data_IF_704937852751
#
_entry.id   IF_704937852751
#
_cell.length_a   1.000
_cell.length_b   1.000
_cell.length_c   1.000
_cell.angle_alpha   90.00
_cell.angle_beta   90.00
_cell.angle_gamma   90.00
#
_symmetry.space_group_name_H-M   'P 1'
#
loop_
_entity.id
_entity.type
_entity.pdbx_description
1 polymer ?
#
# COMPACT_ATOMS: atom_id res chain seq x y z
N UNK A 1 -51.24 28.73 -7.97
CA UNK A 1 -53.19 28.33 -7.95
C UNK A 1 -52.81 27.02 -9.01
N UNK A 2 -53.70 26.20 -7.95
CA UNK A 2 -53.42 24.60 -7.98
C UNK A 2 -52.99 23.80 -7.39
N UNK A 3 -53.59 23.59 -5.88
CA UNK A 3 -54.14 22.51 -5.67
C UNK A 3 -53.79 21.09 -5.67
N UNK A 4 -53.07 20.87 -4.40
CA UNK A 4 -53.03 19.54 -3.33
C UNK A 4 -54.62 18.60 -3.68
N UNK A 5 -53.99 17.20 -3.77
CA UNK A 5 -54.64 16.16 -3.18
C UNK A 5 -54.09 15.38 -2.38
N UNK A 6 -54.28 14.67 -1.21
CA UNK A 6 -53.97 13.91 0.09
C UNK A 6 -55.25 12.73 -0.88
N UNK A 7 -54.30 11.46 -0.42
CA UNK A 7 -54.94 10.40 -0.01
C UNK A 7 -54.28 9.93 1.22
N UNK A 8 -55.15 9.34 2.15
CA UNK A 8 -54.79 8.54 3.47
C UNK A 8 -55.55 7.66 2.97
N UNK A 9 -55.02 6.20 3.10
CA UNK A 9 -56.19 4.84 3.58
C UNK A 9 -55.65 4.08 4.86
N UNK A 10 -56.04 4.34 5.88
CA UNK A 10 -55.70 3.47 7.25
C UNK A 10 -56.43 2.35 6.62
N UNK A 11 -56.04 0.89 7.81
CA UNK A 11 -56.90 0.09 8.12
C UNK A 11 -56.84 -1.59 7.92
N UNK A 12 -56.22 -1.99 9.15
CA UNK A 12 -56.31 -3.33 9.19
C UNK A 12 -55.34 -3.89 10.13
N UNK A 13 -55.79 -4.05 11.61
CA UNK A 13 -55.57 -5.14 12.85
C UNK A 13 -56.24 -6.41 12.49
N UNK A 14 -55.70 -7.23 12.97
CA UNK A 14 -55.83 -8.48 13.39
C UNK A 14 -55.40 -9.44 14.68
N UNK A 15 -55.67 -9.19 15.46
CA UNK A 15 -54.84 -9.62 16.68
C UNK A 15 -55.28 -11.59 16.68
N UNK A 16 -54.58 -12.36 17.09
CA UNK A 16 -55.02 -13.57 17.14
C UNK A 16 -54.46 -14.10 18.78
N UNK A 17 -54.88 -14.34 19.76
CA UNK A 17 -54.49 -14.48 20.74
C UNK A 17 -55.13 -16.42 20.80
N UNK A 18 -54.15 -17.26 20.97
CA UNK A 18 -54.21 -18.23 21.56
C UNK A 18 -53.56 -19.07 23.21
N UNK A 19 -53.68 -18.90 24.32
CA UNK A 19 -53.63 -19.33 24.95
C UNK A 19 -53.69 -20.90 25.58
N UNK A 20 -51.83 -21.27 26.24
CA UNK A 20 -52.38 -22.79 26.54
C UNK A 20 -51.43 -23.29 27.28
N UNK A 21 -51.30 -23.09 28.70
CA UNK A 21 -50.87 -23.90 29.69
C UNK A 21 -50.55 -25.33 29.75
N UNK A 22 -49.78 -25.81 30.10
CA UNK A 22 -49.52 -26.72 31.13
C UNK A 22 -47.87 -27.39 31.53
N UNK A 23 -47.59 -27.69 32.48
CA UNK A 23 -46.63 -28.28 33.54
C UNK A 23 -46.10 -29.46 33.05
N UNK A 24 -45.20 -30.65 33.30
CA UNK A 24 -44.56 -31.13 33.92
C UNK A 24 -42.95 -31.48 34.02
N UNK A 25 -43.07 -31.23 35.52
CA UNK A 25 -41.14 -32.02 35.55
C UNK A 25 -41.13 -33.66 35.29
N UNK A 26 -40.34 -34.00 35.08
CA UNK A 26 -39.25 -35.59 35.83
C UNK A 26 -37.88 -35.33 35.53
N UNK A 27 -37.42 -35.74 36.51
CA UNK A 27 -35.69 -36.01 36.75
C UNK A 27 -35.72 -37.42 36.14
N UNK A 28 -34.46 -37.60 35.80
CA UNK A 28 -33.49 -38.37 36.18
C UNK A 28 -32.14 -38.18 35.58
N UNK A 29 -31.21 -38.76 36.41
CA UNK A 29 -30.17 -38.60 36.57
C UNK A 29 -29.83 -40.00 35.92
N UNK A 30 -28.17 -40.14 35.09
CA UNK A 30 -27.13 -41.60 35.51
C UNK A 30 -26.59 -42.06 34.10
N UNK A 31 -26.12 -41.88 33.81
CA UNK A 31 -24.92 -42.97 33.17
C UNK A 31 -24.31 -42.63 31.88
N UNK A 32 -23.19 -42.37 31.52
CA UNK A 32 -21.95 -42.75 31.55
C UNK A 32 -20.80 -42.83 31.02
N UNK A 33 -19.42 -42.44 31.75
CA UNK A 33 -18.39 -42.59 31.52
C UNK A 33 -17.93 -44.08 30.86
N UNK A 34 -17.28 -43.44 29.40
CA UNK A 34 -16.34 -44.59 29.10
C UNK A 34 -16.37 -43.71 26.60
N UNK A 35 -15.63 -43.42 26.89
CA UNK A 35 -14.39 -43.12 25.70
C UNK A 35 -13.19 -42.32 25.71
N UNK A 36 -12.93 -42.54 26.84
CA UNK A 36 -11.44 -41.91 26.17
C UNK A 36 -10.23 -42.70 26.69
N UNK A 37 -9.79 -43.27 26.00
CA UNK A 37 -8.95 -44.17 25.63
C UNK A 37 -8.37 -44.68 23.89
N UNK A 38 -8.15 -43.91 22.83
CA UNK A 38 -8.01 -44.42 21.65
C UNK A 38 -7.34 -43.56 21.02
N UNK A 39 -6.50 -42.59 20.84
CA UNK A 39 -5.71 -41.71 20.52
C UNK A 39 -4.41 -41.48 20.76
N UNK A 40 -3.97 -42.25 21.20
CA UNK A 40 -1.99 -41.95 21.56
C UNK A 40 -1.22 -43.03 20.64
N UNK A 41 -0.98 -43.27 19.78
CA UNK A 41 -0.45 -44.52 19.12
C UNK A 41 -0.69 -44.08 17.34
N UNK A 42 -0.23 -42.68 17.08
CA UNK A 42 0.02 -42.82 15.69
C UNK A 42 1.11 -41.69 15.83
N UNK A 43 1.94 -41.75 16.44
CA UNK A 43 2.98 -40.50 16.06
C UNK A 43 4.48 -40.66 16.57
N UNK A 44 4.74 -41.71 16.26
CA UNK A 44 5.91 -42.39 16.62
C UNK A 44 6.63 -43.51 15.59
N UNK A 45 6.76 -42.81 14.26
CA UNK A 45 6.96 -43.71 12.79
C UNK A 45 7.41 -42.87 12.03
N UNK A 46 7.36 -41.95 12.09
CA UNK A 46 8.10 -40.92 10.96
C UNK A 46 9.41 -40.21 11.08
N UNK A 47 10.27 -40.19 12.46
CA UNK A 47 11.70 -39.87 12.67
C UNK A 47 12.49 -40.40 12.20
N UNK A 48 12.51 -41.27 11.51
CA UNK A 48 14.11 -42.33 11.12
C UNK A 48 14.54 -42.55 9.68
N UNK A 49 14.34 -41.96 8.88
CA UNK A 49 14.91 -42.22 7.49
C UNK A 49 15.13 -40.90 6.77
N UNK A 50 15.74 -40.13 7.17
CA UNK A 50 16.70 -39.32 5.67
C UNK A 50 18.04 -38.81 6.96
N UNK A 51 18.63 -39.59 7.15
CA UNK A 51 20.32 -39.59 7.15
C UNK A 51 21.33 -40.69 6.92
N UNK A 52 21.10 -40.79 5.39
CA UNK A 52 22.24 -41.56 5.13
C UNK A 52 22.34 -41.01 3.09
N UNK A 53 23.27 -40.36 3.09
CA UNK A 53 23.79 -40.25 1.88
C UNK A 53 24.39 -39.21 1.36
N UNK A 54 25.29 -38.73 0.88
CA UNK A 54 25.98 -37.58 0.23
C UNK A 54 27.77 -37.39 1.12
N UNK A 55 28.34 -38.56 0.64
CA UNK A 55 29.85 -38.27 0.89
C UNK A 55 30.48 -39.42 -0.21
N UNK A 56 30.51 -38.43 -1.02
CA UNK A 56 32.32 -39.21 -2.37
C UNK A 56 32.10 -37.87 -3.07
N UNK A 57 33.79 -37.46 -3.26
CA UNK A 57 34.51 -37.17 -4.53
C UNK A 57 34.33 -35.89 -4.39
N UNK A 58 34.93 -35.00 -4.61
CA UNK A 58 35.48 -34.00 -5.48
C UNK A 58 37.03 -33.67 -5.19
N UNK A 59 37.50 -34.12 -6.46
CA UNK A 59 39.13 -34.05 -6.93
C UNK A 59 39.50 -32.78 -7.24
N UNK A 60 40.27 -32.43 -6.94
CA UNK A 60 40.61 -30.91 -7.70
C UNK A 60 41.56 -31.00 -9.10
N UNK A 61 41.37 -30.28 -9.67
CA UNK A 61 42.23 -29.94 -10.54
C UNK A 61 42.49 -28.43 -10.92
N UNK A 62 43.75 -28.51 -10.42
CA UNK A 62 44.70 -26.97 -10.26
C UNK A 62 45.51 -27.07 -11.69
N UNK A 63 45.18 -26.08 -12.85
CA UNK A 63 46.31 -25.56 -13.90
C UNK A 63 46.33 -24.40 -13.84
N UNK A 64 47.51 -23.83 -13.14
CA UNK A 64 48.54 -22.54 -13.65
C UNK A 64 48.82 -22.49 -14.51
N UNK A 65 48.92 -22.06 -15.81
CA UNK A 65 50.33 -21.49 -16.65
C UNK A 65 50.38 -20.17 -17.20
N UNK A 66 51.35 -19.51 -16.46
CA UNK A 66 52.17 -18.17 -16.81
C UNK A 66 52.54 -17.81 -18.60
N UNK A 67 52.87 -16.50 -18.68
CA UNK A 67 53.64 -16.09 -19.60
C UNK A 67 53.09 -15.13 -20.38
N UNK A 68 53.81 -13.95 -20.87
CA UNK A 68 54.89 -13.57 -20.57
C UNK A 68 54.87 -12.17 -21.82
N UNK A 69 55.70 -11.12 -20.48
CA UNK A 69 55.91 -9.65 -21.20
C UNK A 69 56.76 -9.93 -22.94
N UNK A 70 55.95 -8.70 -23.12
CA UNK A 70 57.24 -8.20 -24.52
C UNK A 70 56.73 -7.05 -24.62
N UNK A 71 57.75 -5.98 -24.25
CA UNK A 71 57.94 -4.43 -25.04
C UNK A 71 58.69 -4.32 -26.11
N UNK A 72 58.14 -3.01 -26.72
CA UNK A 72 59.52 -1.99 -27.40
C UNK A 72 58.75 -1.00 -27.83
N UNK A 73 58.79 0.00 -27.82
CA UNK A 73 59.27 1.29 -28.09
C UNK A 73 58.86 1.81 -29.87
N UNK A 74 58.45 2.82 -29.38
CA UNK A 74 58.85 4.26 -29.93
C UNK A 74 58.94 4.71 -31.39
N UNK A 75 58.40 5.58 -32.05
CA UNK A 75 59.35 6.50 -32.81
C UNK A 75 57.99 7.62 -33.13
N UNK A 76 59.08 8.92 -33.15
CA UNK A 76 58.50 10.39 -33.08
C UNK A 76 58.33 10.72 -34.42
N UNK A 77 57.26 11.94 -34.74
CA UNK A 77 57.20 12.76 -36.33
C UNK A 77 55.75 12.56 -36.89
N UNK A 78 55.14 13.81 -36.99
CA UNK A 78 55.65 14.89 -37.69
C UNK A 78 54.58 15.53 -37.62
N UNK A 79 54.29 16.83 -37.21
CA UNK A 79 53.54 18.32 -37.35
C UNK A 79 52.74 18.10 -39.01
N UNK A 80 51.42 17.96 -38.73
CA UNK A 80 50.71 19.08 -39.83
C UNK A 80 49.59 19.95 -39.53
N UNK A 81 49.31 21.11 -39.74
CA UNK A 81 48.41 21.71 -38.84
C UNK A 81 46.81 22.27 -40.15
N UNK A 82 46.08 21.42 -39.74
CA UNK A 82 45.14 21.54 -40.39
C UNK A 82 43.95 22.28 -39.71
N UNK A 83 43.50 23.36 -40.20
CA UNK A 83 41.84 24.32 -39.63
C UNK A 83 40.87 23.99 -39.42
N UNK A 84 40.31 25.06 -38.41
CA UNK A 84 39.53 24.86 -37.71
C UNK A 84 38.17 24.70 -38.48
N UNK A 85 37.35 23.75 -38.23
CA UNK A 85 35.96 23.69 -38.58
C UNK A 85 35.02 23.67 -37.46
N UNK A 86 34.96 25.05 -36.53
CA UNK A 86 33.75 24.89 -35.76
C UNK A 86 32.69 24.06 -36.12
N UNK A 87 32.65 22.87 -35.81
CA UNK A 87 31.14 22.02 -36.01
C UNK A 87 30.61 22.56 -34.35
N UNK A 88 29.79 23.22 -34.31
CA UNK A 88 28.61 23.85 -33.58
C UNK A 88 27.93 21.67 -33.05
N UNK A 89 28.79 22.22 -31.56
CA UNK A 89 28.46 20.92 -30.68
C UNK A 89 27.01 21.51 -30.49
N UNK A 90 25.36 21.06 -31.28
CA UNK A 90 24.45 20.63 -30.47
C UNK A 90 24.99 20.42 -28.59
N UNK A 91 24.82 21.31 -27.79
CA UNK A 91 24.70 20.62 -26.90
C UNK A 91 23.42 20.14 -26.76
N UNK A 92 23.56 18.58 -26.37
CA UNK A 92 22.66 18.06 -25.79
C UNK A 92 22.33 18.34 -24.34
N UNK A 93 21.25 18.77 -23.84
CA UNK A 93 20.67 19.78 -22.87
C UNK A 93 20.53 18.25 -22.06
N UNK A 94 21.88 17.98 -21.01
CA UNK A 94 21.50 16.80 -20.36
C UNK A 94 20.79 17.22 -18.94
N UNK A 95 19.57 17.02 -19.54
CA UNK A 95 18.11 17.20 -18.40
C UNK A 95 18.43 16.50 -16.98
N UNK A 96 18.85 17.04 -15.71
CA UNK A 96 18.96 16.00 -14.89
C UNK A 96 17.44 14.62 -15.06
N UNK A 97 17.83 13.79 -14.44
CA UNK A 97 16.72 12.64 -14.44
C UNK A 97 16.38 12.42 -12.70
N UNK A 98 14.53 12.83 -12.70
CA UNK A 98 14.15 12.58 -11.44
C UNK A 98 13.18 11.28 -11.71
N UNK A 99 13.87 10.61 -10.71
CA UNK A 99 13.50 8.75 -10.55
C UNK A 99 12.20 9.06 -9.58
N UNK A 100 10.67 8.52 -9.95
CA UNK A 100 10.17 9.06 -8.87
C UNK A 100 9.59 7.46 -8.37
N UNK A 101 9.95 6.59 -7.29
CA UNK A 101 9.31 5.21 -6.83
C UNK A 101 8.04 5.17 -6.31
N UNK A 102 7.05 4.09 -6.74
CA UNK A 102 5.80 4.14 -6.79
C UNK A 102 5.02 3.17 -6.83
N UNK A 103 4.18 2.29 -5.71
CA UNK A 103 3.03 1.23 -6.29
C UNK A 103 2.41 1.74 -7.53
N UNK A 104 2.34 0.86 -8.46
CA UNK A 104 1.08 0.85 -9.63
C UNK A 104 0.08 0.70 -9.29
N UNK A 105 0.02 0.12 -8.34
CA UNK A 105 -1.70 -0.98 -7.60
C UNK A 105 -2.33 0.29 -6.59
N UNK A 106 -2.07 1.73 -6.18
CA UNK A 106 -2.14 2.40 -5.21
C UNK A 106 -2.96 3.41 -5.66
N UNK A 107 -4.10 3.33 -6.77
CA UNK A 107 -5.17 4.73 -6.95
C UNK A 107 -5.36 5.05 -5.75
N UNK A 108 -5.95 6.19 -5.72
CA UNK A 108 -5.78 7.20 -6.87
C UNK A 108 -3.91 7.69 -7.17
N UNK A 109 -3.28 7.76 -6.39
CA UNK A 109 -2.01 8.18 -5.95
C UNK A 109 -1.04 7.96 -7.03
N UNK A 110 -0.78 6.35 -7.60
CA UNK A 110 -0.68 6.09 -8.86
C UNK A 110 -1.31 4.74 -8.81
N UNK A 111 -1.19 4.59 -10.34
CA UNK A 111 -1.48 3.51 -10.95
C UNK A 111 -1.35 3.83 -12.54
N UNK A 112 -1.97 2.48 -12.79
CA UNK A 112 -1.75 2.25 -14.74
C UNK A 112 -2.97 2.37 -14.95
N UNK A 113 -3.58 3.29 -15.98
CA UNK A 113 -4.22 3.86 -16.76
C UNK A 113 -4.44 2.43 -17.86
N UNK A 114 -6.16 2.30 -18.20
CA UNK A 114 -6.74 1.21 -19.56
C UNK A 114 -5.68 1.17 -20.91
N UNK A 115 -4.90 2.86 -20.85
CA UNK A 115 -4.06 2.93 -22.20
C UNK A 115 -2.06 2.23 -21.77
N UNK A 116 -2.37 0.93 -20.23
CA UNK A 116 -1.37 0.96 -19.73
C UNK A 116 -0.12 1.87 -19.25
N UNK A 117 -0.61 3.52 -19.58
CA UNK A 117 0.49 4.47 -19.16
C UNK A 117 0.59 4.68 -17.68
N UNK A 118 1.21 4.91 -16.82
CA UNK A 118 1.60 5.17 -15.05
C UNK A 118 0.69 6.63 -15.18
N UNK A 119 -0.15 7.00 -14.37
CA UNK A 119 -0.78 8.14 -13.46
C UNK A 119 -1.39 8.07 -12.31
N UNK A 120 -1.48 9.31 -11.97
CA UNK A 120 -1.87 9.60 -10.25
C UNK A 120 -1.59 10.52 -10.14
N UNK A 121 -2.47 11.13 -8.79
CA UNK A 121 -1.98 12.34 -8.47
C UNK A 121 -0.99 12.97 -7.80
N UNK A 122 0.14 11.97 -7.21
CA UNK A 122 1.38 12.07 -6.85
C UNK A 122 2.18 12.27 -8.35
N UNK A 123 2.26 11.30 -9.05
CA UNK A 123 2.54 11.23 -10.79
C UNK A 123 2.37 12.77 -11.22
N UNK A 124 1.19 13.47 -11.53
CA UNK A 124 0.79 14.50 -12.04
C UNK A 124 1.89 15.66 -11.05
N UNK A 125 1.66 15.36 -9.25
CA UNK A 125 2.64 16.62 -8.79
C UNK A 125 4.39 16.34 -9.26
N UNK A 126 4.66 15.35 -9.77
CA UNK A 126 6.09 15.02 -9.87
C UNK A 126 6.44 15.39 -11.35
N UNK A 127 5.13 15.41 -12.39
CA UNK A 127 5.51 15.46 -13.35
C UNK A 127 5.41 17.50 -13.76
N UNK A 128 4.68 18.16 -12.95
CA UNK A 128 4.32 19.61 -13.08
C UNK A 128 6.22 20.03 -11.94
N UNK A 129 6.40 18.95 -11.02
CA UNK A 129 7.94 19.43 -10.62
C UNK A 129 9.05 19.80 -11.37
N UNK A 130 9.05 18.47 -12.17
CA UNK A 130 9.88 18.32 -13.21
C UNK A 130 9.96 19.25 -14.20
N UNK A 131 8.64 19.65 -14.96
CA UNK A 131 8.67 20.53 -15.54
C UNK A 131 9.12 22.20 -15.37
N UNK A 132 8.73 22.33 -14.31
CA UNK A 132 9.16 23.53 -13.58
C UNK A 132 10.54 23.81 -13.22
N UNK A 133 11.30 22.74 -12.95
CA UNK A 133 12.80 22.67 -12.98
C UNK A 133 13.62 22.09 -14.05
N UNK A 134 12.98 22.04 -15.23
CA UNK A 134 13.46 21.17 -16.59
C UNK A 134 14.16 19.92 -15.96
N UNK A 135 13.13 19.01 -15.48
CA UNK A 135 14.28 17.88 -15.22
C UNK A 135 13.39 16.80 -16.04
N UNK A 136 13.67 15.39 -16.12
CA UNK A 136 13.03 14.50 -17.21
C UNK A 136 12.86 13.83 -15.85
N UNK A 137 11.44 13.45 -15.99
CA UNK A 137 10.53 12.43 -14.38
C UNK A 137 11.00 11.02 -15.42
N UNK A 138 10.95 10.09 -14.55
CA UNK A 138 11.25 8.71 -15.00
C UNK A 138 10.37 8.11 -13.41
N UNK A 139 9.24 7.35 -14.12
CA UNK A 139 8.14 7.10 -13.42
C UNK A 139 8.41 5.24 -13.22
N UNK A 140 9.07 5.20 -12.16
CA UNK A 140 9.40 3.71 -11.89
C UNK A 140 8.72 3.24 -10.62
N UNK A 141 7.70 1.74 -11.54
CA UNK A 141 6.91 1.40 -10.41
C UNK A 141 7.96 0.45 -9.74
N UNK A 142 7.57 0.22 -8.64
CA UNK A 142 8.92 -1.10 -7.15
C UNK A 142 6.99 -1.91 -6.51
N UNK A 143 7.65 -2.72 -6.29
CA UNK A 143 7.04 -3.56 -5.46
C UNK A 143 7.25 -2.83 -3.68
N UNK A 144 5.96 -2.52 -3.00
CA UNK A 144 5.77 -1.11 -2.25
C UNK A 144 6.80 -1.91 -1.33
N UNK A 145 7.06 -3.38 -0.68
CA UNK A 145 8.01 -3.97 0.29
C UNK A 145 9.48 -3.73 0.05
N UNK A 146 9.81 -3.20 -1.17
CA UNK A 146 11.32 -2.91 -1.89
C UNK A 146 11.45 -1.53 -1.78
N UNK A 147 10.86 -1.01 -1.01
CA UNK A 147 11.05 0.95 -1.08
C UNK A 147 12.14 1.48 -0.52
N UNK A 148 12.77 0.97 0.02
CA UNK A 148 13.55 1.23 1.39
C UNK A 148 15.19 0.54 0.52
N UNK A 149 15.47 -0.74 0.26
CA UNK A 149 16.13 -0.98 -0.97
C UNK A 149 16.47 0.26 -2.18
N UNK A 150 15.26 0.35 -2.59
CA UNK A 150 15.46 0.70 -3.91
C UNK A 150 15.64 2.14 -4.04
N UNK A 151 15.39 2.91 -2.65
CA UNK A 151 15.79 4.26 -2.46
C UNK A 151 17.21 4.41 -1.86
N UNK A 152 17.54 3.32 -0.96
CA UNK A 152 18.97 3.13 -0.84
C UNK A 152 20.24 3.02 -1.75
N UNK A 153 19.69 2.54 -2.57
CA UNK A 153 20.65 1.91 -4.06
C UNK A 153 20.88 3.14 -4.43
N UNK A 154 19.85 4.23 -4.45
CA UNK A 154 19.62 5.20 -5.98
C UNK A 154 19.25 4.72 -7.02
N UNK A 155 18.22 3.48 -6.90
CA UNK A 155 17.23 3.46 -7.79
C UNK A 155 16.11 4.44 -7.97
N UNK A 156 15.78 4.81 -7.45
CA UNK A 156 14.57 5.61 -7.13
C UNK A 156 15.44 6.87 -6.24
N UNK A 157 15.13 8.39 -6.73
CA UNK A 157 15.54 9.50 -5.98
C UNK A 157 14.43 10.24 -4.62
N UNK A 158 13.02 9.45 -4.72
CA UNK A 158 12.15 9.57 -3.75
C UNK A 158 11.42 8.33 -4.32
N UNK A 159 10.22 8.32 -2.82
CA UNK A 159 9.58 7.64 -3.19
C UNK A 159 7.89 8.63 -2.64
N UNK A 160 7.20 8.71 -3.92
CA UNK A 160 6.38 9.69 -3.66
C UNK A 160 5.00 8.68 -4.17
N UNK A 161 3.97 8.38 -3.14
CA UNK A 161 2.76 7.47 -3.50
C UNK A 161 1.84 7.46 -2.61
N UNK A 162 1.74 8.60 -2.12
CA UNK A 162 0.45 8.37 -0.55
C UNK A 162 1.39 7.75 0.51
N UNK A 163 2.50 8.60 0.33
CA UNK A 163 3.60 8.06 1.91
C UNK A 163 3.14 8.43 2.65
N UNK A 164 3.00 7.82 3.95
CA UNK A 164 2.68 8.16 5.07
C UNK A 164 4.07 8.38 5.83
N UNK A 165 4.90 9.55 6.63
CA UNK A 165 5.52 9.44 7.48
C UNK A 165 5.17 9.82 8.66
N UNK A 166 4.22 9.51 9.44
CA UNK A 166 4.39 9.10 10.69
C UNK A 166 4.37 7.71 10.66
N UNK A 167 5.64 7.62 12.43
CA UNK A 167 5.99 6.66 12.41
C UNK A 167 7.36 6.67 11.99
N UNK A 168 7.87 7.05 10.81
CA UNK A 168 9.10 6.76 9.71
C UNK A 168 9.87 8.34 10.03
N UNK A 169 9.82 9.35 10.83
CA UNK A 169 9.97 10.34 11.17
C UNK A 169 11.42 10.50 10.95
N UNK A 170 12.31 9.71 11.19
CA UNK A 170 13.47 9.56 11.67
C UNK A 170 14.50 8.29 10.67
N UNK A 171 13.20 8.61 9.59
CA UNK A 171 13.67 6.94 8.47
C UNK A 171 13.99 7.82 7.16
N UNK A 172 13.62 8.45 7.27
CA UNK A 172 13.63 9.66 5.68
C UNK A 172 14.35 11.33 5.98
N UNK A 173 14.58 11.99 5.05
CA UNK A 173 14.46 13.00 4.64
C UNK A 173 13.22 13.10 4.14
N UNK A 174 12.26 14.17 4.59
CA UNK A 174 10.92 14.59 4.41
C UNK A 174 10.61 15.94 3.64
N UNK A 175 9.41 15.87 2.71
CA UNK A 175 8.15 17.22 2.24
C UNK A 175 7.99 17.42 3.50
N UNK A 176 7.33 18.84 3.48
CA UNK A 176 5.95 18.96 4.33
C UNK A 176 5.10 18.09 4.19
N UNK A 177 3.95 17.65 4.81
CA UNK A 177 2.55 16.75 4.39
C UNK A 177 2.14 17.49 3.44
N UNK A 178 1.53 17.12 2.78
CA UNK A 178 0.48 17.31 1.54
C UNK A 178 -0.94 16.91 1.41
N UNK A 179 -1.35 15.80 1.46
CA UNK A 179 -2.13 15.55 2.32
C UNK A 179 -2.67 14.70 3.41
N UNK A 180 -4.28 14.86 4.51
CA UNK A 180 -4.66 14.03 5.75
C UNK A 180 -4.66 13.09 5.34
N UNK A 181 -4.67 11.57 5.59
CA UNK A 181 -5.16 10.14 5.49
C UNK A 181 -5.39 9.69 6.52
N UNK A 182 -6.02 8.91 6.62
CA UNK A 182 -6.28 7.87 7.78
C UNK A 182 -6.32 6.34 7.21
N UNK A 183 -6.02 5.75 8.23
CA UNK A 183 -6.42 4.29 7.84
C UNK A 183 -7.87 3.74 8.32
N UNK A 184 -8.28 2.90 7.32
CA UNK A 184 -10.04 2.66 7.81
C UNK A 184 -9.93 1.09 7.32
N UNK A 185 -11.15 0.42 7.45
CA UNK A 185 -11.36 -0.93 7.16
C UNK A 185 -12.91 -0.64 5.90
N UNK A 186 -12.44 -1.27 4.76
CA UNK A 186 -13.47 -1.71 3.45
C UNK A 186 -14.13 -3.04 4.24
N UNK A 187 -15.90 -3.32 4.01
CA UNK A 187 -16.21 -4.35 4.21
C UNK A 187 -17.51 -4.76 2.60
N UNK A 188 -17.48 -5.72 3.14
CA UNK A 188 -19.05 -5.91 2.01
C UNK A 188 -19.83 -5.22 2.82
N UNK A 189 -21.22 -4.52 2.03
CA UNK A 189 -22.20 -3.78 2.78
C UNK A 189 -23.73 -4.63 3.10
N UNK A 190 -23.12 -5.80 2.71
CA UNK A 190 -24.37 -7.30 3.99
C UNK A 190 -23.99 -7.76 4.60
N UNK A 191 -22.39 -7.48 4.57
CA UNK A 191 -21.56 -8.51 5.50
C UNK A 191 -22.15 -8.31 6.81
N UNK A 192 -22.97 -7.03 7.65
CA UNK A 192 -23.49 -7.00 8.76
C UNK A 192 -22.40 -6.54 9.68
N UNK A 193 -21.15 -6.29 9.40
CA UNK A 193 -19.83 -5.83 10.12
C UNK A 193 -20.23 -3.64 10.31
N UNK A 194 -20.76 -3.30 11.31
CA UNK A 194 -20.35 -1.88 11.08
C UNK A 194 -19.87 -1.45 11.88
N UNK A 195 -19.05 -1.80 12.56
CA UNK A 195 -17.96 -1.08 13.77
C UNK A 195 -16.76 -2.37 13.63
N UNK A 196 -15.67 -1.42 13.79
CA UNK A 196 -13.97 -2.42 14.20
C UNK A 196 -14.08 -3.43 14.77
N UNK A 197 -14.84 -3.32 15.97
CA UNK A 197 -15.28 -4.45 16.94
C UNK A 197 -15.67 -5.50 16.46
N UNK A 198 -16.58 -5.48 15.58
CA UNK A 198 -17.09 -6.53 14.81
C UNK A 198 -16.24 -7.50 13.55
N UNK A 199 -15.21 -7.17 14.01
CA UNK A 199 -13.85 -7.88 12.65
C UNK A 199 -13.16 -8.75 13.69
N UNK A 200 -13.60 -8.97 14.99
CA UNK A 200 -13.47 -10.26 16.22
C UNK A 200 -13.84 -11.31 15.54
N UNK A 201 -12.58 -12.65 15.37
CA UNK A 201 -12.73 -13.78 14.57
C UNK A 201 -12.89 -13.75 13.16
N UNK A 202 -13.08 -12.50 12.43
CA UNK A 202 -13.04 -12.40 11.15
C UNK A 202 -11.57 -12.44 10.35
N UNK A 203 -11.53 -12.82 9.06
CA UNK A 203 -10.47 -12.97 7.91
C UNK A 203 -10.01 -11.20 7.90
N UNK A 204 -8.75 -10.27 7.98
CA UNK A 204 -8.71 -9.19 7.39
C UNK A 204 -7.56 -9.63 6.75
N UNK A 205 -7.59 -8.21 5.93
CA UNK A 205 -6.65 -8.49 4.55
C UNK A 205 -6.15 -7.07 4.98
N UNK A 206 -4.35 -6.65 4.58
CA UNK A 206 -3.70 -5.92 4.62
C UNK A 206 -2.78 -5.92 3.52
N UNK A 207 -1.94 -4.36 3.22
CA UNK A 207 -0.81 -4.60 2.29
C UNK A 207 0.32 -4.71 3.23
N UNK A 208 0.92 -5.80 2.74
CA UNK A 208 2.91 -6.17 3.21
C UNK A 208 3.47 -4.77 3.77
N UNK A 209 3.93 -4.60 4.39
CA UNK A 209 4.40 -3.33 4.88
C UNK A 209 4.16 -1.80 4.78
N UNK A 210 2.82 -1.77 5.09
CA UNK A 210 1.65 -0.89 4.76
C UNK A 210 1.74 -0.28 6.22
N UNK A 211 1.09 1.53 6.02
CA UNK A 211 0.69 1.78 7.42
C UNK A 211 -0.55 1.24 8.19
N UNK A 212 -1.15 1.05 7.35
CA UNK A 212 -2.12 0.16 8.24
C UNK A 212 -2.00 -1.28 8.51
N UNK A 213 -0.82 -1.73 8.66
CA UNK A 213 -0.15 -3.02 9.18
C UNK A 213 0.91 -2.37 10.34
N UNK A 214 1.57 -1.44 10.14
CA UNK A 214 2.25 -0.64 10.94
C UNK A 214 1.62 -0.43 12.46
N UNK A 215 0.46 0.40 11.80
CA UNK A 215 -0.59 0.57 12.75
C UNK A 215 -1.16 -0.47 13.72
N UNK A 216 -1.55 -1.31 13.07
CA UNK A 216 -2.00 -3.05 13.68
C UNK A 216 -0.90 -3.61 13.94
N UNK A 217 0.17 -3.35 14.36
CA UNK A 217 1.36 -3.90 14.94
C UNK A 217 1.79 -2.88 15.99
N UNK A 218 1.67 -1.65 16.41
CA UNK A 218 2.22 -0.35 16.88
C UNK A 218 1.66 -0.72 18.57
N UNK A 219 2.87 -1.50 19.16
CA UNK A 219 2.77 -1.73 20.29
C UNK A 219 2.53 -0.71 21.48
N UNK A 220 2.82 0.44 21.28
CA UNK A 220 2.17 1.34 22.29
C UNK A 220 1.03 1.61 21.91
N UNK A 221 0.34 1.05 21.10
CA UNK A 221 -1.35 1.42 21.04
C UNK A 221 -2.17 -0.05 21.38
N UNK A 222 -2.43 -0.12 22.48
CA UNK A 222 -3.04 -1.12 23.29
C UNK A 222 -4.37 -1.92 22.24
N UNK A 223 -5.03 -0.65 21.77
CA UNK A 223 -6.60 -1.03 21.29
C UNK A 223 -6.25 -1.30 20.17
N UNK A 224 -5.54 -1.18 19.34
CA UNK A 224 -5.13 -1.93 17.89
C UNK A 224 -4.77 -3.10 17.75
N UNK A 225 -3.28 -3.16 18.52
CA UNK A 225 -3.01 -4.58 19.35
C UNK A 225 -3.94 -5.57 19.43
N UNK A 226 -4.81 -4.84 20.44
CA UNK A 226 -6.21 -5.89 20.88
C UNK A 226 -7.12 -6.17 20.19
N UNK A 227 -7.38 -5.47 19.12
CA UNK A 227 -8.14 -5.54 17.61
C UNK A 227 -7.83 -6.79 16.83
N UNK A 228 -6.09 -6.54 16.52
CA UNK A 228 -5.31 -7.54 15.14
C UNK A 228 -5.26 -9.02 16.24
N UNK A 229 -5.42 -8.97 17.83
CA UNK A 229 -5.65 -10.28 18.18
C UNK A 229 -6.76 -11.12 18.12
N UNK A 230 -7.91 -10.08 18.13
CA UNK A 230 -9.16 -10.57 17.99
C UNK A 230 -9.50 -11.18 16.19
N UNK A 231 -8.96 -10.75 15.73
CA UNK A 231 -9.19 -11.53 14.27
C UNK A 231 -8.97 -13.08 14.04
N UNK A 232 -9.55 -13.70 13.04
CA UNK A 232 -9.02 -15.18 13.25
C UNK A 232 -7.97 -15.11 12.48
N UNK A 233 -7.81 -14.38 11.65
CA UNK A 233 -6.52 -14.24 11.02
C UNK A 233 -6.19 -13.10 10.27
N UNK A 234 -5.39 -12.13 9.96
CA UNK A 234 -4.42 -11.26 9.44
C UNK A 234 -3.95 -11.40 7.74
N UNK A 235 -3.65 -11.59 6.99
CA UNK A 235 -3.28 -11.86 6.10
C UNK A 235 -2.56 -10.57 5.23
N UNK A 236 -1.67 -10.69 4.90
CA UNK A 236 -0.75 -9.81 4.17
C UNK A 236 -0.85 -10.20 2.38
N UNK A 237 -1.00 -8.84 1.91
CA UNK A 237 -1.13 -8.79 0.22
C UNK A 237 0.28 -8.38 0.05
N UNK A 238 0.58 -8.18 -1.63
CA UNK A 238 1.59 -7.73 -2.21
C UNK A 238 1.15 -6.37 -2.43
N UNK A 239 -0.39 -6.35 -2.90
CA UNK A 239 -1.37 -5.16 -3.46
C UNK A 239 -2.90 -5.06 -3.04
N UNK A 240 -3.28 -4.55 -3.03
CA UNK A 240 -4.78 -3.65 -2.48
C UNK A 240 -5.67 -4.66 -3.92
N UNK A 241 -5.52 -4.33 -4.73
CA UNK A 241 -6.41 -5.01 -6.09
C UNK A 241 -6.48 -6.68 -5.39
N UNK A 242 -5.45 -7.09 -5.18
CA UNK A 242 -5.69 -8.70 -4.89
C UNK A 242 -6.00 -8.75 -3.35
N UNK A 243 -6.23 -7.79 -2.70
CA UNK A 243 -6.87 -8.10 -1.36
C UNK A 243 -8.22 -7.59 -1.80
N UNK A 244 -9.01 -6.71 -1.99
CA UNK A 244 -10.19 -6.53 -3.11
C UNK A 244 -10.72 -7.97 -3.76
N UNK A 245 -10.13 -8.06 -4.71
CA UNK A 245 -10.36 -10.12 -5.00
C UNK A 245 -10.77 -10.64 -3.98
N UNK A 246 -9.78 -11.07 -3.19
CA UNK A 246 -10.18 -11.83 -2.16
C UNK A 246 -11.53 -11.40 -1.33
N UNK A 247 -11.94 -10.12 -1.14
CA UNK A 247 -13.04 -9.76 -0.47
C UNK A 247 -13.73 -9.67 -1.14
N UNK A 248 -14.41 -9.49 -2.64
CA UNK A 248 -15.23 -10.40 -3.52
C UNK A 248 -15.38 -11.60 -3.28
N UNK A 249 -14.84 -12.32 -3.14
CA UNK A 249 -14.95 -13.91 -2.93
C UNK A 249 -15.39 -14.15 -1.95
N UNK A 250 -15.29 -13.09 -1.03
CA UNK A 250 -15.32 -13.60 0.76
C UNK A 250 -14.59 -14.28 1.49
N UNK A 251 -13.24 -14.21 0.33
CA UNK A 251 -12.01 -15.14 1.60
C UNK A 251 -11.04 -14.49 2.53
N UNK A 252 -11.60 -13.00 2.42
CA UNK A 252 -11.73 -12.06 3.64
C UNK A 252 -12.93 -11.48 3.95
N UNK A 253 -13.25 -10.97 4.68
CA UNK A 253 -14.42 -10.20 5.17
C UNK A 253 -13.50 -8.68 5.53
N UNK A 254 -12.89 -8.19 5.45
CA UNK A 254 -12.73 -6.74 5.72
C UNK A 254 -10.83 -6.54 5.32
N UNK A 255 -10.90 -5.09 4.38
CA UNK A 255 -9.41 -4.83 4.01
C UNK A 255 -9.08 -3.42 4.49
N UNK A 256 -7.78 -3.89 5.71
CA UNK A 256 -7.55 -2.34 6.01
C UNK A 256 -6.36 -1.78 5.13
N UNK A 257 -6.92 -0.36 5.10
CA UNK A 257 -6.38 0.73 3.67
C UNK A 257 -6.51 1.87 4.49
N UNK A 258 -6.17 2.62 3.37
CA UNK A 258 -5.86 4.07 3.30
C UNK A 258 -7.27 4.67 2.61
N UNK A 259 -7.83 5.78 3.35
CA UNK A 259 -9.14 5.75 3.26
C UNK A 259 -9.33 6.60 1.97
N UNK A 260 -8.01 7.38 1.06
CA UNK A 260 -8.42 7.82 -0.50
C UNK A 260 -8.58 6.74 -1.46
N UNK A 261 -7.49 5.70 -1.07
CA UNK A 261 -7.44 4.11 -2.19
C UNK A 261 -8.61 3.53 -1.67
N UNK A 262 -9.37 3.23 -0.50
CA UNK A 262 -10.51 2.93 -0.14
C UNK A 262 -11.79 3.36 -0.67
N UNK A 263 -12.09 4.96 -0.90
CA UNK A 263 -12.87 4.99 -1.78
C UNK A 263 -13.08 5.14 -3.17
N UNK A 264 -11.60 5.14 -3.68
CA UNK A 264 -10.80 4.73 -5.17
C UNK A 264 -11.64 3.37 -5.44
N UNK A 265 -11.46 2.12 -4.72
CA UNK A 265 -11.99 0.78 -5.15
C UNK A 265 -13.16 0.78 -4.73
N UNK A 266 -13.41 1.36 -3.63
CA UNK A 266 -15.32 1.54 -3.40
C UNK A 266 -16.15 1.86 -4.99
N UNK A 267 -15.55 3.12 -5.18
CA UNK A 267 -15.98 3.81 -6.52
C UNK A 267 -16.23 3.07 -7.83
N UNK A 268 -15.16 2.21 -7.91
CA UNK A 268 -14.70 1.27 -9.64
C UNK A 268 -15.81 -0.01 -9.26
N UNK A 269 -16.38 -0.66 -8.25
CA UNK A 269 -17.21 -1.75 -8.01
C UNK A 269 -18.61 -0.93 -8.13
N UNK A 270 -19.61 -2.19 -8.22
CA UNK A 270 -20.85 -1.73 -7.75
C UNK A 270 -21.09 -1.18 -6.72
N UNK A 271 -22.08 -0.01 -7.16
CA UNK A 271 -22.28 0.94 -6.22
C UNK A 271 -23.46 0.06 -5.21
N UNK A 272 -23.04 0.61 -4.14
CA UNK A 272 -23.56 -0.29 -2.74
C UNK A 272 -23.22 -1.57 -2.45
N UNK A 273 -21.94 -2.39 -2.94
CA UNK A 273 -21.79 -3.13 -2.95
C UNK A 273 -20.93 -3.46 -1.46
N UNK A 274 -19.89 -2.42 -1.18
CA UNK A 274 -18.89 -2.00 -0.13
C UNK A 274 -18.96 -0.80 0.41
N UNK A 275 -18.54 -0.77 1.76
CA UNK A 275 -18.38 0.34 2.90
C UNK A 275 -17.05 0.49 3.03
N UNK A 276 -16.78 1.68 3.65
CA UNK A 276 -16.26 2.01 4.64
C UNK A 276 -16.78 1.97 6.23
N UNK A 277 -15.80 1.23 6.87
CA UNK A 277 -16.28 1.69 8.68
C UNK A 277 -16.59 3.04 9.01
N UNK A 278 -18.02 3.75 9.10
CA UNK A 278 -17.67 5.14 9.41
C UNK A 278 -17.18 5.52 10.45
N UNK A 279 -17.19 6.57 10.59
CA UNK A 279 -16.62 7.40 12.21
C UNK A 279 -15.48 7.76 12.70
N UNK A 280 -15.00 8.34 13.04
CA UNK A 280 -13.09 8.45 14.22
C UNK A 280 -13.22 7.17 14.82
N UNK A 281 -14.57 6.63 15.42
CA UNK A 281 -14.35 5.54 16.59
C UNK A 281 -13.38 3.96 15.69
N UNK A 282 -14.43 3.86 14.29
CA UNK A 282 -13.54 3.01 13.34
C UNK A 282 -12.37 3.51 12.65
N UNK A 283 -11.77 4.53 12.70
CA UNK A 283 -10.80 4.33 12.25
C UNK A 283 -9.69 3.77 12.98
N UNK A 284 -8.47 3.29 12.29
CA UNK A 284 -7.43 2.49 12.74
C UNK A 284 -5.92 3.81 13.21
N UNK A 285 -6.05 4.37 12.16
CA UNK A 285 -4.89 5.53 12.53
C UNK A 285 -5.30 6.84 11.78
N UNK A 286 -5.27 8.35 11.98
CA UNK A 286 -5.05 9.17 11.56
C UNK A 286 -3.47 9.78 10.95
N UNK A 287 -2.97 9.63 9.86
CA UNK A 287 -1.80 10.41 9.30
C UNK A 287 -1.25 10.86 8.30
N UNK A 288 -0.14 11.55 7.91
CA UNK A 288 -0.19 12.28 6.70
C UNK A 288 0.85 11.89 5.71
N UNK A 289 0.36 12.35 4.48
CA UNK A 289 1.77 12.42 3.31
C UNK A 289 2.31 13.44 3.35
N UNK A 290 3.58 12.49 2.57
CA UNK A 290 4.74 13.32 2.41
C UNK A 290 5.46 12.61 1.05
N UNK A 291 6.21 13.44 0.80
CA UNK A 291 7.60 13.04 -0.31
C UNK A 291 8.72 12.52 0.42
N UNK A 292 8.98 11.13 0.25
CA UNK A 292 10.28 10.57 1.29
C UNK A 292 11.44 10.56 0.71
N UNK A 293 12.31 11.50 1.05
CA UNK A 293 13.79 11.23 -0.02
C UNK A 293 14.79 10.59 0.87
N UNK A 294 16.18 10.09 0.28
CA UNK A 294 16.51 9.11 1.40
C UNK A 294 17.65 10.03 2.03
N UNK A 295 17.79 9.79 3.35
CA UNK A 295 17.79 10.28 4.67
C UNK A 295 19.10 10.76 4.62
N UNK A 296 19.20 12.87 4.56
CA UNK A 296 20.35 13.73 4.33
C UNK A 296 20.15 13.97 3.10
N UNK A 297 19.08 13.93 2.14
CA UNK A 297 19.07 14.03 0.43
C UNK A 297 18.23 15.36 0.72
N UNK A 298 18.48 17.09 2.07
CA UNK A 298 18.21 17.93 2.30
C UNK A 298 17.88 18.39 0.90
N UNK A 299 19.12 18.91 -0.03
CA UNK A 299 18.89 19.19 -1.23
C UNK A 299 17.82 18.94 -2.13
N UNK A 300 17.60 17.87 -2.49
CA UNK A 300 16.88 17.53 -3.49
C UNK A 300 15.31 17.90 -2.47
N UNK A 301 15.58 17.54 -1.57
CA UNK A 301 14.00 17.71 -0.74
C UNK A 301 13.64 19.52 -0.58
N UNK A 302 14.19 19.92 -0.60
CA UNK A 302 14.02 22.05 -0.99
C UNK A 302 13.84 22.04 -1.61
N UNK A 303 14.65 21.77 -2.96
CA UNK A 303 13.97 21.92 -4.20
C UNK A 303 12.73 21.06 -4.60
N UNK A 304 12.80 20.59 -4.38
CA UNK A 304 10.96 19.52 -4.49
C UNK A 304 9.99 20.22 -3.79
N UNK A 305 10.02 20.49 -2.38
CA UNK A 305 9.13 21.29 -1.38
C UNK A 305 9.24 23.00 -2.00
N UNK A 306 10.28 23.66 -2.69
CA UNK A 306 10.35 24.75 -2.78
C UNK A 306 9.17 25.15 -3.98
N UNK A 307 9.25 24.41 -4.82
CA UNK A 307 8.47 23.70 -6.15
C UNK A 307 6.72 23.68 -5.65
N UNK A 308 6.42 22.95 -4.98
CA UNK A 308 5.40 22.65 -4.32
C UNK A 308 4.95 23.92 -3.41
N UNK A 309 5.44 24.38 -2.94
CA UNK A 309 5.20 25.57 -2.28
C UNK A 309 4.53 27.02 -3.81
N UNK A 310 5.34 26.42 -4.70
CA UNK A 310 5.56 27.48 -5.59
C UNK A 310 3.71 26.78 -6.17
N UNK A 311 3.60 25.99 -6.69
CA UNK A 311 2.15 25.24 -6.81
C UNK A 311 0.89 25.46 -5.98
N UNK A 312 1.36 25.58 -4.20
CA UNK A 312 0.22 26.27 -4.15
C UNK A 312 0.09 27.50 -3.98
N UNK A 313 0.87 28.66 -4.33
CA UNK A 313 0.73 29.84 -4.16
C UNK A 313 -0.08 30.72 -5.68
N UNK A 314 0.27 29.34 -6.60
CA UNK A 314 -0.03 29.89 -7.95
C UNK A 314 -1.28 28.94 -8.29
N UNK A 315 -1.87 28.33 -7.17
CA UNK A 315 -3.27 27.71 -7.83
C UNK A 315 -2.95 26.15 -8.13
N UNK A 316 -1.97 25.53 -9.03
CA UNK A 316 -1.67 24.24 -9.60
C UNK A 316 -1.57 23.12 -9.05
N UNK A 317 -1.45 23.14 -7.20
CA UNK A 317 -1.69 22.20 -6.87
C UNK A 317 -3.36 21.97 -6.56
N UNK A 318 -4.26 22.74 -6.33
CA UNK A 318 -5.29 22.79 -5.96
C UNK A 318 -5.78 22.18 -7.20
N UNK A 319 -5.69 22.82 -9.07
CA UNK A 319 -6.14 21.93 -9.77
C UNK A 319 -6.10 20.63 -9.40
N UNK A 320 -4.94 20.42 -9.64
CA UNK A 320 -4.18 18.65 -9.53
C UNK A 320 -5.43 18.33 -8.34
N UNK A 321 -5.45 18.77 -7.62
CA UNK A 321 -6.43 17.99 -6.24
C UNK A 321 -7.48 17.91 -6.65
N UNK A 322 -8.35 18.89 -7.38
CA UNK A 322 -9.45 18.54 -7.71
C UNK A 322 -9.48 17.73 -9.27
N UNK A 323 -8.72 17.37 -9.83
CA UNK A 323 -8.61 16.55 -10.96
C UNK A 323 -8.77 15.32 -10.31
N UNK A 324 -8.17 14.87 -9.17
CA UNK A 324 -8.45 13.46 -8.53
C UNK A 324 -9.43 13.35 -7.37
N UNK A 325 -9.90 14.44 -6.95
CA UNK A 325 -11.02 14.62 -6.09
C UNK A 325 -10.70 14.56 -4.75
N UNK A 326 -9.58 15.14 -4.34
CA UNK A 326 -8.17 14.90 -2.92
C UNK A 326 -8.71 16.37 -2.55
N UNK A 327 -9.48 16.92 -3.31
CA UNK A 327 -9.04 18.87 -2.59
C UNK A 327 -9.74 19.02 -1.23
N UNK A 328 -10.53 18.25 -0.58
CA UNK A 328 -10.86 17.96 0.87
C UNK A 328 -9.41 17.46 2.13
N UNK A 329 -9.02 16.43 1.58
CA UNK A 329 -7.88 15.89 1.70
C UNK A 329 -6.09 16.52 1.77
N UNK A 330 -6.25 18.00 1.00
CA UNK A 330 -5.25 18.35 0.85
C UNK A 330 -4.62 19.35 2.18
N UNK A 331 -3.69 19.05 3.04
CA UNK A 331 -2.79 20.20 4.11
C UNK A 331 -1.84 20.94 3.75
N UNK A 332 -1.29 20.61 2.44
CA UNK A 332 -0.02 21.71 2.23
C UNK A 332 -0.52 23.08 2.18
N UNK A 333 -0.29 23.73 2.81
CA UNK A 333 -0.58 25.42 2.56
C UNK A 333 -1.73 25.83 3.56
N UNK A 334 -1.93 24.97 4.58
CA UNK A 334 -3.64 25.34 5.53
C UNK A 334 -2.97 25.79 6.72
#
# INVERSE_FOLDING_TARGET
MRKIVAAALAVGMAAMTVTGCSSSKSESKETTKATAEASKETQKETEKATEKETEKDTEVVSTEEKTKEASSKADEADTEKAKSDEAESESTDDKKTFTVGFDAEFPPYGSRDESGEYVGFDLDLAAEVCDRQGWELVKQPIDWDSKDMELSTGAIDCIWNGFTMNSREDDYTWSDPYIDNSQVFVVAADSGIENKSDLAGKVVAVQKDSSALAALNDEENKDNIALRDSFSQLIEYADYNTAFMDLEQGAVEAVAIDIGVAQYQIDKREEGAYVMLAGDDNKLASEQYAVGFKKGNEELRDTVQDTLDEMVKDGTFAEIAEKWGLTDSVCLGK
#
